data_IF_778822753950
#
_entry.id   IF_778822753950
#
_cell.length_a   1.000
_cell.length_b   1.000
_cell.length_c   1.000
_cell.angle_alpha   90.00
_cell.angle_beta   90.00
_cell.angle_gamma   90.00
#
_symmetry.space_group_name_H-M   'P 1'
#
loop_
_entity.id
_entity.type
_entity.pdbx_description
1 polymer ?
#
# COMPACT_ATOMS: atom_id res chain seq x y z
N UNK A 1 15.16 33.89 2.12
CA UNK A 1 16.91 34.37 2.17
C UNK A 1 17.37 33.48 2.82
N UNK A 2 18.36 32.53 1.51
CA UNK A 2 18.91 31.36 2.28
C UNK A 2 20.20 31.38 2.88
N UNK A 3 20.55 32.47 3.36
CA UNK A 3 22.07 32.99 3.75
C UNK A 3 22.47 32.30 5.09
N UNK A 4 23.65 31.63 5.21
CA UNK A 4 24.31 31.25 6.48
C UNK A 4 25.56 31.18 7.15
N UNK A 5 25.56 31.37 8.20
CA UNK A 5 27.19 31.49 8.35
C UNK A 5 27.85 30.32 9.53
N UNK A 6 28.44 29.91 9.12
CA UNK A 6 29.51 29.11 10.08
C UNK A 6 30.86 28.81 10.09
N UNK A 7 31.21 28.65 11.67
CA UNK A 7 32.86 28.74 11.38
C UNK A 7 32.79 27.11 11.94
N UNK A 8 33.95 26.99 10.71
CA UNK A 8 34.49 25.70 10.53
C UNK A 8 35.55 25.01 11.43
N UNK A 9 36.41 24.08 11.68
CA UNK A 9 37.37 24.23 12.38
C UNK A 9 38.52 23.77 11.60
N UNK A 10 38.30 22.78 10.21
CA UNK A 10 39.31 22.19 8.97
C UNK A 10 38.92 22.65 8.14
N UNK A 11 40.18 22.89 7.53
CA UNK A 11 40.07 22.99 5.80
C UNK A 11 39.42 22.38 4.79
N UNK A 12 39.43 20.94 5.78
CA UNK A 12 38.49 19.77 4.87
C UNK A 12 37.38 19.46 5.21
N UNK A 13 36.53 20.19 6.03
CA UNK A 13 35.19 19.69 7.08
C UNK A 13 34.16 19.96 5.49
N UNK A 14 33.21 19.00 6.20
CA UNK A 14 32.38 18.09 5.16
C UNK A 14 30.76 19.24 6.13
N UNK A 15 30.20 19.98 4.92
CA UNK A 15 29.38 20.84 5.68
C UNK A 15 27.67 19.96 4.74
N UNK A 16 26.88 18.92 5.68
CA UNK A 16 25.60 18.64 5.27
C UNK A 16 24.61 19.60 5.37
N UNK A 17 24.10 19.77 4.24
CA UNK A 17 22.36 20.29 3.89
C UNK A 17 21.34 19.52 3.77
N UNK A 18 20.54 19.46 4.61
CA UNK A 18 19.15 18.41 5.04
C UNK A 18 18.37 19.53 5.46
N UNK A 19 17.32 19.46 4.11
CA UNK A 19 16.02 20.23 4.14
C UNK A 19 14.92 19.36 4.01
N UNK A 20 13.49 19.44 4.74
CA UNK A 20 12.24 18.90 4.33
C UNK A 20 12.19 18.95 2.90
N UNK A 21 11.81 17.62 2.31
CA UNK A 21 11.76 17.98 0.77
C UNK A 21 12.37 18.16 -0.24
N UNK A 22 13.88 18.19 0.31
CA UNK A 22 15.31 18.51 -0.52
C UNK A 22 16.27 16.81 -0.19
N UNK A 23 16.52 16.58 -1.17
CA UNK A 23 17.54 15.55 -1.12
C UNK A 23 19.28 15.94 -0.31
N UNK A 24 19.77 15.47 0.97
CA UNK A 24 20.35 15.88 1.86
C UNK A 24 21.53 16.02 0.95
N UNK A 25 22.56 16.90 0.82
CA UNK A 25 23.71 17.31 -0.20
C UNK A 25 25.05 17.64 1.16
N UNK A 26 25.80 16.96 0.81
CA UNK A 26 27.21 17.16 1.30
C UNK A 26 28.25 17.74 0.24
N UNK A 27 28.76 19.37 0.98
CA UNK A 27 29.93 20.07 0.34
C UNK A 27 31.04 19.67 1.14
N UNK A 28 32.17 19.99 0.40
CA UNK A 28 33.33 19.90 1.23
C UNK A 28 33.72 21.28 1.09
N UNK A 29 34.13 22.05 2.03
CA UNK A 29 34.55 23.45 2.23
C UNK A 29 35.78 23.58 1.43
N UNK A 30 36.95 22.88 1.75
CA UNK A 30 38.12 23.25 0.87
C UNK A 30 38.49 24.41 0.99
N UNK A 31 38.55 25.24 2.29
CA UNK A 31 38.91 26.51 2.31
C UNK A 31 38.75 27.61 1.53
N UNK A 32 37.16 27.10 0.79
CA UNK A 32 36.16 28.10 0.26
C UNK A 32 35.79 29.07 1.22
N UNK A 33 35.92 30.95 1.19
CA UNK A 33 35.08 31.49 2.13
C UNK A 33 33.42 31.60 1.89
N UNK A 34 32.91 31.01 1.13
CA UNK A 34 31.66 31.22 0.19
C UNK A 34 31.38 29.66 0.03
N UNK A 35 30.32 28.72 0.20
CA UNK A 35 29.82 27.63 -0.62
C UNK A 35 28.03 27.67 -0.54
N UNK A 36 28.22 27.77 -1.90
CA UNK A 36 26.29 28.06 -2.06
C UNK A 36 26.54 26.67 -3.16
N UNK A 37 25.27 26.66 -2.41
CA UNK A 37 24.66 24.89 -2.43
C UNK A 37 22.96 25.37 -2.97
N UNK A 38 22.90 24.32 -4.02
CA UNK A 38 22.02 23.89 -4.88
C UNK A 38 21.22 22.98 -4.37
N UNK A 39 20.46 23.11 -3.62
CA UNK A 39 19.53 21.61 -3.17
C UNK A 39 18.26 21.08 -4.13
N UNK A 40 17.95 19.92 -4.44
CA UNK A 40 17.65 19.17 -5.44
C UNK A 40 16.64 18.95 -4.56
N UNK A 41 14.63 19.87 -5.12
CA UNK A 41 13.74 18.65 -4.69
C UNK A 41 13.81 17.09 -4.49
N UNK A 42 13.11 16.79 -3.68
CA UNK A 42 13.07 15.33 -3.50
C UNK A 42 11.92 15.20 -3.74
N UNK A 43 11.70 14.76 -5.20
CA UNK A 43 10.41 14.16 -5.98
C UNK A 43 9.99 13.09 -4.92
N UNK A 44 9.68 12.89 -3.92
CA UNK A 44 10.27 11.30 -2.94
C UNK A 44 9.49 10.44 -3.91
N UNK A 45 10.13 9.71 -3.74
CA UNK A 45 9.65 8.22 -3.53
C UNK A 45 9.19 8.23 -2.13
N UNK A 46 7.92 9.03 -2.34
CA UNK A 46 6.38 8.73 -0.99
C UNK A 46 6.81 7.05 -0.76
N UNK A 47 7.46 6.72 0.33
CA UNK A 47 7.95 5.50 0.40
C UNK A 47 6.90 4.72 0.73
N UNK A 48 6.16 3.56 -0.09
CA UNK A 48 5.14 2.98 -0.44
C UNK A 48 4.73 2.69 1.24
N UNK A 49 3.57 2.92 1.73
CA UNK A 49 3.63 2.45 3.16
C UNK A 49 2.71 1.25 2.82
N UNK A 50 2.60 -0.05 3.42
CA UNK A 50 1.82 -1.35 3.49
C UNK A 50 1.17 -1.12 4.40
N UNK A 51 -0.10 -1.39 4.46
CA UNK A 51 -0.73 -1.56 5.67
C UNK A 51 -0.81 -2.78 6.12
N UNK A 52 -0.52 -3.26 7.32
CA UNK A 52 -0.46 -4.85 7.85
C UNK A 52 -1.12 -4.78 9.03
N UNK A 53 -1.54 -6.17 9.61
CA UNK A 53 -2.94 -6.21 10.67
C UNK A 53 -2.98 -4.79 11.69
N UNK A 54 -2.04 -4.50 12.34
CA UNK A 54 -2.02 -3.64 12.97
C UNK A 54 -1.04 -2.50 13.42
N UNK A 55 -1.10 -1.94 11.76
CA UNK A 55 0.03 -0.83 11.64
C UNK A 55 0.39 -0.43 10.26
N UNK A 56 1.23 0.60 10.13
CA UNK A 56 2.02 0.71 8.52
C UNK A 56 3.25 0.35 8.32
N UNK A 57 3.44 -0.53 7.70
CA UNK A 57 5.38 -0.65 7.41
C UNK A 57 6.02 -0.29 6.18
N UNK A 58 6.69 0.08 6.14
CA UNK A 58 7.43 0.42 4.72
C UNK A 58 7.77 -0.73 4.29
N UNK A 59 7.55 -0.80 2.72
CA UNK A 59 6.94 -1.92 2.12
C UNK A 59 8.42 -2.84 1.88
N UNK A 60 9.41 -2.21 1.68
CA UNK A 60 10.57 -2.84 1.94
C UNK A 60 10.80 -3.72 2.91
N UNK A 61 10.03 -3.59 4.20
CA UNK A 61 10.45 -4.45 5.24
C UNK A 61 9.61 -5.62 5.79
N UNK A 62 8.40 -5.60 4.27
CA UNK A 62 7.67 -6.69 4.45
C UNK A 62 8.01 -8.14 3.74
N UNK A 63 8.21 -8.79 4.79
CA UNK A 63 8.51 -10.46 4.17
C UNK A 63 7.11 -11.29 3.62
N UNK A 64 5.76 -10.73 4.05
CA UNK A 64 4.80 -11.15 3.41
C UNK A 64 4.57 -10.79 2.12
N UNK A 65 3.99 -11.61 1.22
CA UNK A 65 3.28 -11.52 0.25
C UNK A 65 1.45 -10.85 -0.04
N UNK A 66 2.00 -9.50 0.07
CA UNK A 66 1.36 -8.64 0.36
C UNK A 66 1.26 -7.79 -0.91
N UNK A 67 -0.03 -7.45 -1.67
CA UNK A 67 -0.33 -6.65 -2.77
C UNK A 67 -1.24 -5.35 -2.35
N UNK A 68 -0.77 -4.62 -2.52
CA UNK A 68 -1.44 -3.23 -2.26
C UNK A 68 -2.34 -2.87 -3.73
N UNK A 69 -2.98 -2.35 -4.00
CA UNK A 69 -3.84 -1.73 -4.88
C UNK A 69 -4.03 -0.52 -4.87
N UNK A 70 -3.28 0.48 -5.72
CA UNK A 70 -4.03 1.69 -6.25
C UNK A 70 -5.57 2.18 -6.37
N UNK A 71 -6.09 3.03 -5.57
CA UNK A 71 -7.70 2.77 -5.60
C UNK A 71 -8.04 3.71 -7.32
N UNK A 72 -7.18 4.10 -7.71
CA UNK A 72 -7.52 4.54 -9.37
C UNK A 72 -7.83 3.32 -9.85
N UNK A 73 -6.59 2.16 -9.69
CA UNK A 73 -7.41 0.90 -10.61
C UNK A 73 -8.81 0.36 -10.31
N UNK A 74 -9.03 0.18 -9.47
CA UNK A 74 -10.36 -0.04 -8.86
C UNK A 74 -11.63 0.71 -9.19
N UNK A 75 -11.49 1.86 -9.68
CA UNK A 75 -11.97 2.95 -10.35
C UNK A 75 -12.37 2.69 -11.35
N UNK A 76 -11.43 1.92 -12.35
CA UNK A 76 -11.64 2.05 -14.19
C UNK A 76 -13.02 1.60 -14.59
N UNK A 77 -13.42 0.69 -13.89
CA UNK A 77 -14.49 0.09 -14.10
C UNK A 77 -15.98 0.66 -14.02
N UNK A 78 -16.53 0.51 -14.88
CA UNK A 78 -18.43 1.55 -14.86
C UNK A 78 -18.82 0.07 -13.84
N UNK A 79 -18.47 -1.03 -13.88
CA UNK A 79 -19.70 -1.91 -12.58
C UNK A 79 -19.19 -1.14 -11.24
N UNK A 80 -20.58 -1.31 -10.71
CA UNK A 80 -20.81 -0.63 -9.07
C UNK A 80 -19.87 -1.66 -8.23
N UNK A 81 -20.32 -3.21 -8.69
CA UNK A 81 -19.69 -4.12 -7.54
C UNK A 81 -17.95 -4.28 -7.63
N UNK A 82 -17.13 -3.83 -6.70
CA UNK A 82 -15.89 -3.38 -6.38
C UNK A 82 -15.28 -5.49 -6.90
N UNK A 83 -15.91 -6.33 -6.67
CA UNK A 83 -15.80 -8.01 -6.60
C UNK A 83 -15.57 -8.10 -8.13
N UNK A 84 -16.43 -7.26 -8.97
CA UNK A 84 -16.38 -7.27 -10.18
C UNK A 84 -14.58 -6.73 -10.62
N UNK A 85 -14.13 -6.00 -10.43
CA UNK A 85 -12.98 -5.18 -10.81
C UNK A 85 -11.82 -5.86 -10.23
N UNK A 86 -11.82 -6.57 -8.95
CA UNK A 86 -10.74 -7.40 -8.41
C UNK A 86 -10.24 -8.40 -9.48
N UNK A 87 -11.24 -9.28 -10.45
CA UNK A 87 -10.93 -9.98 -11.58
C UNK A 87 -9.43 -9.50 -12.28
N UNK A 88 -8.63 -9.95 -12.27
CA UNK A 88 -7.76 -9.57 -13.50
C UNK A 88 -6.68 -8.19 -12.66
N UNK A 89 -6.83 -7.77 -12.17
CA UNK A 89 -6.65 -6.25 -11.10
C UNK A 89 -5.60 -7.16 -10.53
N UNK A 90 -5.79 -8.04 -9.44
CA UNK A 90 -4.92 -8.59 -8.38
C UNK A 90 -4.46 -9.79 -8.37
N UNK A 91 -3.38 -9.94 -8.72
CA UNK A 91 -2.77 -11.30 -8.73
C UNK A 91 -2.63 -12.20 -7.55
N UNK A 92 -3.12 -13.22 -8.00
CA UNK A 92 -3.66 -14.54 -7.22
C UNK A 92 -4.90 -14.53 -6.33
N UNK A 93 -5.79 -13.33 -7.15
CA UNK A 93 -6.77 -13.63 -6.45
C UNK A 93 -7.75 -13.83 -7.81
N UNK A 94 -9.19 -14.92 -7.76
CA UNK A 94 -9.51 -15.49 -8.32
C UNK A 94 -10.91 -14.94 -8.14
N UNK A 95 -11.38 -14.20 -9.47
CA UNK A 95 -13.23 -13.83 -8.76
C UNK A 95 -13.92 -14.94 -10.64
N UNK A 96 -15.17 -15.17 -9.96
CA UNK A 96 -15.99 -15.67 -10.95
C UNK A 96 -17.49 -14.67 -10.82
N UNK A 97 -18.11 -13.83 -11.86
CA UNK A 97 -19.34 -13.55 -11.82
C UNK A 97 -19.92 -14.68 -12.32
N UNK A 98 -21.19 -15.29 -11.79
CA UNK A 98 -22.24 -16.25 -11.76
C UNK A 98 -23.38 -15.87 -12.42
N UNK A 99 -23.87 -14.20 -12.47
CA UNK A 99 -24.58 -13.72 -13.00
C UNK A 99 -24.58 -12.64 -13.68
N UNK A 100 -24.78 -12.04 -14.34
CA UNK A 100 -25.25 -10.30 -15.16
C UNK A 100 -26.71 -9.92 -14.76
N UNK A 101 -27.05 -10.84 -14.25
CA UNK A 101 -28.56 -10.13 -13.51
C UNK A 101 -28.22 -8.72 -12.38
N UNK A 102 -28.62 -7.73 -13.15
CA UNK A 102 -28.88 -6.33 -12.19
C UNK A 102 -29.18 -6.83 -10.84
N UNK A 103 -28.56 -5.99 -10.15
CA UNK A 103 -28.85 -6.79 -8.36
C UNK A 103 -27.87 -7.65 -7.97
N UNK A 104 -27.78 -8.74 -8.95
CA UNK A 104 -26.97 -9.94 -8.49
C UNK A 104 -25.91 -10.28 -9.12
N UNK A 105 -25.05 -9.50 -9.59
CA UNK A 105 -23.67 -9.12 -10.99
C UNK A 105 -22.62 -9.44 -10.26
N UNK A 106 -22.50 -9.70 -8.50
CA UNK A 106 -21.82 -9.88 -7.77
C UNK A 106 -20.75 -10.80 -7.95
N UNK A 107 -19.59 -10.51 -8.15
CA UNK A 107 -18.36 -11.93 -7.82
C UNK A 107 -18.26 -12.69 -6.83
N UNK A 108 -17.98 -14.00 -7.08
CA UNK A 108 -17.52 -14.76 -5.79
C UNK A 108 -16.08 -15.19 -6.13
N UNK A 109 -14.95 -14.29 -5.33
CA UNK A 109 -13.51 -14.78 -5.17
C UNK A 109 -13.07 -15.36 -4.16
N UNK A 110 -11.71 -15.45 -4.75
CA UNK A 110 -10.61 -16.50 -3.45
C UNK A 110 -9.69 -16.05 -3.67
N UNK A 111 -8.82 -15.97 -2.48
CA UNK A 111 -7.37 -15.37 -3.17
C UNK A 111 -6.23 -17.18 -2.70
N UNK A 112 -5.33 -17.58 -4.06
CA UNK A 112 -4.96 -18.36 -4.38
C UNK A 112 -5.67 -19.32 -4.39
N UNK A 113 -6.86 -19.53 -4.77
CA UNK A 113 -7.87 -20.47 -5.18
C UNK A 113 -8.75 -20.85 -3.93
N UNK A 114 -9.39 -22.10 -4.38
CA UNK A 114 -10.71 -22.83 -3.20
C UNK A 114 -9.70 -23.54 -2.61
N UNK A 115 -9.38 -23.60 -0.94
CA UNK A 115 -8.59 -24.12 -0.19
C UNK A 115 -9.57 -25.14 0.63
N UNK A 116 -10.52 -25.15 0.62
CA UNK A 116 -11.69 -25.84 1.45
C UNK A 116 -12.78 -26.66 0.57
N UNK A 117 -13.29 -27.76 0.75
CA UNK A 117 -14.56 -28.19 0.17
C UNK A 117 -15.72 -27.93 0.88
N UNK A 118 -16.07 -26.84 1.93
CA UNK A 118 -16.83 -26.60 2.67
C UNK A 118 -17.53 -25.07 2.20
N UNK A 119 -18.24 -24.92 1.57
CA UNK A 119 -18.55 -23.54 1.47
C UNK A 119 -18.43 -21.93 1.95
N UNK A 120 -19.30 -22.73 2.92
CA UNK A 120 -18.89 -21.59 4.10
C UNK A 120 -17.59 -20.90 4.81
N UNK A 121 -16.61 -21.87 4.33
CA UNK A 121 -15.44 -21.72 4.71
C UNK A 121 -14.14 -21.09 3.11
N UNK A 122 -14.97 -21.35 2.65
CA UNK A 122 -14.10 -20.76 1.47
C UNK A 122 -13.97 -19.21 0.87
N UNK A 123 -14.43 -18.24 1.53
CA UNK A 123 -14.58 -16.40 1.26
C UNK A 123 -13.36 -16.16 2.54
N UNK A 124 -12.39 -14.89 1.46
CA UNK A 124 -11.29 -14.19 2.54
C UNK A 124 -12.35 -13.74 3.34
N UNK A 125 -11.53 -13.43 4.65
CA UNK A 125 -12.18 -12.06 5.64
C UNK A 125 -11.61 -10.96 5.11
N UNK A 126 -13.04 -10.04 4.48
CA UNK A 126 -12.98 -8.71 4.27
C UNK A 126 -13.12 -7.59 5.32
N UNK A 127 -11.90 -6.80 5.78
CA UNK A 127 -12.01 -5.77 6.98
C UNK A 127 -11.84 -4.50 6.19
N UNK A 128 -13.08 -3.71 6.42
CA UNK A 128 -12.98 -2.49 6.26
C UNK A 128 -13.39 -1.40 7.52
N UNK A 129 -12.07 -0.81 7.68
CA UNK A 129 -11.63 -0.02 8.85
C UNK A 129 -11.51 -1.10 10.13
N UNK A 130 -11.39 -1.50 9.56
CA UNK A 130 -10.68 -3.12 10.78
C UNK A 130 -12.41 -3.73 11.50
N UNK A 131 -12.98 -3.59 10.72
CA UNK A 131 -14.51 -4.55 10.78
C UNK A 131 -15.00 -4.89 9.85
N UNK A 132 -14.80 -6.12 9.91
CA UNK A 132 -16.00 -7.54 9.11
C UNK A 132 -16.70 -6.98 8.53
N UNK A 133 -16.61 -6.68 7.34
CA UNK A 133 -18.16 -6.12 6.19
C UNK A 133 -18.15 -6.54 4.65
N UNK A 134 -19.01 -7.14 4.28
CA UNK A 134 -19.00 -7.30 2.69
C UNK A 134 -18.84 -5.98 1.68
N UNK A 135 -17.53 -6.26 0.88
CA UNK A 135 -16.87 -6.11 -0.33
C UNK A 135 -18.00 -4.95 -1.08
N UNK A 136 -19.31 -5.89 -1.12
CA UNK A 136 -20.00 -4.97 -2.28
C UNK A 136 -21.30 -3.93 -1.65
N UNK A 137 -20.73 -3.67 -0.22
CA UNK A 137 -21.54 -2.49 0.32
C UNK A 137 -20.79 -1.31 0.35
N UNK A 138 -19.76 -1.31 -0.42
CA UNK A 138 -18.56 -0.04 -0.05
C UNK A 138 -18.81 0.79 -1.26
N UNK A 139 -18.53 2.11 -1.69
CA UNK A 139 -18.29 2.68 -2.62
C UNK A 139 -16.84 2.71 -3.20
N UNK A 140 -16.38 2.33 -4.57
CA UNK A 140 -15.30 2.03 -4.87
C UNK A 140 -14.31 3.54 -4.53
N UNK A 141 -14.85 4.83 -4.51
CA UNK A 141 -14.94 6.42 -3.93
C UNK A 141 -14.54 6.87 -2.94
N UNK A 142 -14.56 5.95 -2.08
CA UNK A 142 -14.57 5.58 -0.35
C UNK A 142 -13.03 5.18 0.28
N UNK A 143 -12.76 4.41 -0.96
CA UNK A 143 -11.81 3.86 -0.83
C UNK A 143 -9.97 4.35 -0.78
N UNK A 144 -9.49 4.68 0.16
CA UNK A 144 -8.45 5.23 0.47
C UNK A 144 -6.74 4.48 0.23
N UNK A 145 -6.87 2.80 0.91
CA UNK A 145 -6.30 1.95 0.77
C UNK A 145 -6.57 0.61 0.56
N UNK A 146 -6.20 -0.11 -0.37
CA UNK A 146 -6.82 -1.80 -0.78
C UNK A 146 -5.50 -2.21 -0.27
N UNK A 147 -5.50 -3.38 0.63
CA UNK A 147 -4.39 -4.28 0.64
C UNK A 147 -5.20 -5.60 0.55
N UNK A 148 -3.99 -6.64 0.36
CA UNK A 148 -4.20 -8.31 -0.04
C UNK A 148 -3.26 -8.88 0.58
N UNK A 149 -3.63 -9.36 1.97
CA UNK A 149 -2.53 -10.13 2.64
C UNK A 149 -3.03 -11.79 1.90
N UNK A 150 -2.01 -12.43 1.56
CA UNK A 150 -2.08 -13.85 0.89
C UNK A 150 -1.26 -14.37 0.98
N UNK A 151 -0.11 -14.38 2.32
CA UNK A 151 0.43 -15.23 3.02
C UNK A 151 0.07 -15.41 4.60
N UNK A 152 0.13 -17.28 5.12
CA UNK A 152 -0.27 -17.58 6.19
C UNK A 152 0.62 -16.28 7.47
N UNK A 153 1.60 -16.18 7.03
CA UNK A 153 2.56 -15.27 8.26
C UNK A 153 1.67 -14.18 8.34
N UNK A 154 1.32 -13.51 7.14
CA UNK A 154 0.24 -11.96 6.84
C UNK A 154 -0.41 -12.23 7.70
N UNK A 155 -1.16 -12.99 7.09
CA UNK A 155 -2.46 -13.36 7.93
C UNK A 155 -3.12 -13.81 9.46
N UNK A 156 -2.02 -14.12 9.91
CA UNK A 156 -1.70 -14.84 11.39
C UNK A 156 -2.76 -14.46 12.46
N UNK A 157 -2.24 -12.81 12.40
CA UNK A 157 -2.87 -11.53 13.07
C UNK A 157 -4.44 -12.38 13.06
N UNK A 158 -5.14 -12.55 12.37
CA UNK A 158 -6.81 -12.79 12.19
C UNK A 158 -7.28 -14.15 12.21
N UNK A 159 -5.82 -15.37 12.95
CA UNK A 159 -6.31 -16.55 13.75
C UNK A 159 -6.56 -17.18 12.01
N UNK A 160 -7.84 -18.25 12.44
CA UNK A 160 -8.53 -19.06 11.35
C UNK A 160 -9.35 -18.61 10.39
N UNK A 161 -9.81 -17.40 10.85
CA UNK A 161 -10.66 -16.82 9.84
C UNK A 161 -10.26 -15.95 8.85
N UNK A 162 -8.49 -15.74 9.29
CA UNK A 162 -7.15 -15.08 8.22
C UNK A 162 -6.97 -16.24 7.04
N UNK A 163 -7.31 -17.92 7.69
CA UNK A 163 -6.85 -18.95 6.79
C UNK A 163 -6.98 -18.73 5.15
N UNK A 164 -8.35 -18.06 4.65
CA UNK A 164 -8.25 -18.15 2.80
C UNK A 164 -7.61 -17.13 2.55
N UNK A 165 -6.71 -15.63 3.16
CA UNK A 165 -6.75 -14.60 3.10
C UNK A 165 -7.24 -13.38 3.97
N UNK A 166 -6.80 -12.43 3.93
CA UNK A 166 -7.24 -11.10 4.26
C UNK A 166 -7.69 -9.44 3.34
N UNK A 167 -8.21 -9.22 3.14
CA UNK A 167 -8.54 -8.13 1.96
C UNK A 167 -8.87 -6.75 3.49
N UNK A 168 -7.73 -6.22 3.46
CA UNK A 168 -7.82 -5.04 3.87
C UNK A 168 -8.23 -3.33 3.06
N UNK A 169 -9.15 -2.83 3.70
CA UNK A 169 -9.59 -1.57 3.06
C UNK A 169 -9.24 -0.16 4.31
N UNK A 170 -9.07 0.68 3.28
CA UNK A 170 -9.04 1.45 4.74
C UNK A 170 -9.54 2.76 3.45
#
# INVERSE_FOLDING_TARGET
NGNYSIIVPERKSVLSFRYIGFVPKEEVVNNRKVVNVQMVEDVGQLDEVVVVAYGAQKKESVVGSITTIEPAKLKVSTTRSISNNLAGTVAGVLAVQRSGEPGYDNSSFWIRGISTFQDAGQNPLVLIDGIERDLNNIDPEEIESFSVLKDAAASAVYGVRGANGVILIN
#
